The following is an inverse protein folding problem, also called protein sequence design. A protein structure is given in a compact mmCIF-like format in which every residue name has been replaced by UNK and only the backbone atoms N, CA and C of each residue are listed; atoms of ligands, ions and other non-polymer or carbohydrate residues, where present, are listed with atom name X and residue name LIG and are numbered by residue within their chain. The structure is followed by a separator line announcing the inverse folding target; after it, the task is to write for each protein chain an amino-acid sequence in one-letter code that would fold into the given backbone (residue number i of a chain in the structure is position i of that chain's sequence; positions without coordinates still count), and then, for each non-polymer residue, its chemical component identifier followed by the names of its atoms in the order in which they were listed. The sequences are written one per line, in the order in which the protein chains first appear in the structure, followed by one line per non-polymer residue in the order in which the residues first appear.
data_IF_603548232294
#
_entry.id   IF_603548232294
#
_cell.length_a   1.000
_cell.length_b   1.000
_cell.length_c   1.000
_cell.angle_alpha   90.00
_cell.angle_beta   90.00
_cell.angle_gamma   90.00
#
_symmetry.space_group_name_H-M   'P 1'
#
loop_
_entity.id
_entity.type
_entity.pdbx_description
1 polymer ?
#
# COMPACT_ATOMS: atom_id res chain seq x y z
N UNK A 1 -25.35 24.09 3.14
CA UNK A 1 -25.85 23.04 3.42
C UNK A 1 -25.34 21.64 2.33
N UNK A 2 -24.72 21.95 1.79
CA UNK A 2 -24.31 21.41 0.98
C UNK A 2 -22.95 20.25 1.38
N UNK A 3 -21.83 21.24 1.52
CA UNK A 3 -20.61 21.48 2.28
C UNK A 3 -20.79 20.58 3.24
N UNK A 4 -21.55 20.84 4.58
CA UNK A 4 -21.43 20.14 5.53
C UNK A 4 -22.03 18.50 5.96
N UNK A 5 -23.22 18.54 4.99
CA UNK A 5 -23.15 17.43 4.05
C UNK A 5 -22.28 16.13 3.43
N UNK A 6 -20.88 16.96 2.81
CA UNK A 6 -20.19 16.39 2.50
C UNK A 6 -19.19 15.92 2.79
N UNK A 7 -18.81 17.15 4.39
CA UNK A 7 -17.61 16.90 5.15
C UNK A 7 -18.55 15.28 6.04
N UNK A 8 -19.81 15.82 6.67
CA UNK A 8 -20.17 14.62 7.87
C UNK A 8 -19.83 12.88 6.65
N UNK A 9 -20.34 13.05 5.33
CA UNK A 9 -20.15 11.82 4.14
C UNK A 9 -18.63 11.12 4.15
N UNK A 10 -17.58 12.24 4.32
CA UNK A 10 -16.26 11.96 4.13
C UNK A 10 -15.95 11.85 5.82
N UNK A 11 -16.34 11.75 7.00
CA UNK A 11 -16.31 11.80 7.99
C UNK A 11 -16.73 10.14 8.50
N UNK A 12 -17.72 10.23 7.63
CA UNK A 12 -18.49 8.74 8.25
C UNK A 12 -17.84 7.45 7.71
N UNK A 13 -17.05 8.03 6.05
CA UNK A 13 -16.41 7.06 5.11
C UNK A 13 -14.92 6.85 6.21
N UNK A 14 -14.50 8.06 6.27
CA UNK A 14 -13.03 7.28 7.71
C UNK A 14 -13.27 6.87 8.38
N UNK A 15 -14.30 7.07 9.59
CA UNK A 15 -14.68 6.33 10.47
C UNK A 15 -15.00 4.62 10.44
N UNK A 16 -15.94 4.20 9.30
CA UNK A 16 -15.96 3.18 8.73
C UNK A 16 -14.80 2.53 8.42
N UNK A 17 -13.96 3.18 7.63
CA UNK A 17 -13.19 2.15 6.85
C UNK A 17 -11.97 2.02 8.04
N UNK A 18 -11.90 3.40 8.94
CA UNK A 18 -10.78 2.64 10.08
C UNK A 18 -11.18 1.65 10.88
N UNK A 19 -12.78 1.66 11.11
CA UNK A 19 -13.01 0.66 12.24
C UNK A 19 -13.08 -0.72 11.91
N UNK A 20 -12.74 -0.85 10.28
CA UNK A 20 -13.23 -2.40 9.38
C UNK A 20 -11.24 -2.45 9.83
N UNK A 21 -10.68 -1.71 9.39
CA UNK A 21 -9.35 -1.93 9.07
C UNK A 21 -8.82 -2.63 10.79
N UNK A 22 -9.27 -1.81 11.61
CA UNK A 22 -9.29 -2.55 13.54
C UNK A 22 -9.71 -3.68 13.84
N UNK A 23 -10.68 -3.61 13.01
CA UNK A 23 -11.29 -5.09 13.57
C UNK A 23 -10.34 -6.23 12.80
N UNK A 24 -9.99 -6.00 11.38
CA UNK A 24 -9.18 -6.87 10.58
C UNK A 24 -8.03 -7.48 11.37
N UNK A 25 -7.25 -6.10 12.18
CA UNK A 25 -5.74 -6.15 12.73
C UNK A 25 -6.40 -7.02 14.24
N UNK A 26 -7.36 -6.59 14.98
CA UNK A 26 -7.61 -7.16 16.11
C UNK A 26 -8.50 -8.70 15.81
N UNK A 27 -9.35 -9.03 14.87
CA UNK A 27 -9.29 -10.42 14.74
C UNK A 27 -7.66 -11.23 14.13
N UNK A 28 -7.22 -10.47 13.65
CA UNK A 28 -6.12 -11.57 13.15
C UNK A 28 -5.06 -11.58 14.39
N UNK A 29 -4.74 -11.07 15.84
CA UNK A 29 -4.16 -11.51 16.78
C UNK A 29 -5.31 -11.96 17.82
N UNK A 30 -6.24 -12.48 18.08
CA UNK A 30 -7.52 -12.50 18.26
C UNK A 30 -7.71 -14.32 18.03
N UNK A 31 -8.10 -14.95 16.66
CA UNK A 31 -7.89 -15.93 15.99
C UNK A 31 -6.67 -16.79 16.39
N UNK A 32 -7.07 -18.09 17.16
CA UNK A 32 -5.87 -18.91 17.46
C UNK A 32 -5.01 -19.38 16.22
N UNK A 33 -3.74 -19.68 15.77
CA UNK A 33 -3.08 -20.26 15.39
C UNK A 33 -2.94 -21.55 15.01
N UNK A 34 -4.10 -22.55 16.00
CA UNK A 34 -4.20 -23.81 16.33
C UNK A 34 -5.54 -24.04 14.55
N UNK A 35 -5.98 -22.97 14.21
CA UNK A 35 -7.09 -23.15 13.47
C UNK A 35 -6.18 -22.96 12.24
N UNK A 36 -4.61 -22.80 11.97
CA UNK A 36 -3.82 -23.05 11.04
C UNK A 36 -3.69 -24.62 10.47
N UNK A 37 -3.37 -25.05 11.96
CA UNK A 37 -3.14 -26.70 11.38
C UNK A 37 -4.23 -27.43 11.01
N UNK A 38 -3.17 -28.35 9.59
CA UNK A 38 -4.15 -28.94 9.00
C UNK A 38 -5.06 -30.28 9.79
N UNK A 39 -6.55 -30.29 9.53
CA UNK A 39 -7.53 -31.24 10.19
C UNK A 39 -7.47 -31.99 8.58
N UNK A 40 -7.35 -33.21 8.30
CA UNK A 40 -7.65 -33.65 7.44
C UNK A 40 -9.08 -33.91 7.25
N UNK A 41 -9.91 -34.54 8.65
CA UNK A 41 -11.23 -34.86 8.59
C UNK A 41 -12.36 -33.11 7.94
N UNK A 42 -11.87 -32.70 8.24
CA UNK A 42 -12.26 -31.19 8.08
C UNK A 42 -12.08 -30.49 6.64
N UNK A 43 -11.95 -31.53 5.63
CA UNK A 43 -11.18 -30.66 4.27
C UNK A 43 -11.88 -30.42 3.45
N UNK A 44 -12.15 -29.21 2.43
CA UNK A 44 -13.30 -28.54 1.60
C UNK A 44 -13.97 -28.55 2.20
N UNK A 45 -14.95 -28.49 3.37
CA UNK A 45 -15.94 -28.09 4.19
C UNK A 45 -16.71 -26.76 3.81
N UNK A 46 -17.77 -26.66 3.30
CA UNK A 46 -18.43 -25.52 2.66
C UNK A 46 -18.47 -24.57 4.09
N UNK A 47 -19.03 -23.37 3.87
CA UNK A 47 -18.92 -22.10 4.75
C UNK A 47 -20.39 -22.31 5.75
N UNK A 48 -20.23 -22.70 7.01
CA UNK A 48 -21.03 -22.92 8.36
C UNK A 48 -20.89 -22.27 9.52
N UNK A 49 -21.79 -22.41 10.65
CA UNK A 49 -21.50 -22.20 11.82
C UNK A 49 -20.09 -21.89 12.57
N UNK A 50 -19.88 -23.52 12.07
CA UNK A 50 -18.00 -23.83 12.70
C UNK A 50 -16.74 -23.02 12.07
N UNK A 51 -17.60 -23.22 10.83
CA UNK A 51 -16.02 -22.75 10.07
C UNK A 51 -17.04 -21.50 8.84
N UNK A 52 -16.87 -20.20 9.21
CA UNK A 52 -17.55 -19.48 8.62
C UNK A 52 -17.12 -18.75 7.21
N UNK A 53 -16.13 -19.11 6.70
CA UNK A 53 -15.39 -19.06 5.38
C UNK A 53 -15.35 -20.60 4.83
N UNK A 54 -15.41 -21.52 5.45
CA UNK A 54 -15.23 -22.77 5.22
C UNK A 54 -13.62 -22.98 5.62
N UNK A 55 -13.64 -24.52 5.13
CA UNK A 55 -12.01 -24.55 5.05
C UNK A 55 -11.37 -25.15 3.81
N UNK A 56 -10.22 -25.66 3.87
CA UNK A 56 -9.66 -25.58 2.55
C UNK A 56 -9.17 -26.98 2.27
N UNK A 57 -8.58 -27.39 1.34
CA UNK A 57 -8.51 -28.69 0.40
C UNK A 57 -7.25 -29.12 1.98
N UNK A 58 -6.76 -28.67 2.93
CA UNK A 58 -5.89 -29.21 4.31
C UNK A 58 -7.15 -29.20 5.52
N UNK A 59 -8.19 -29.08 5.28
CA UNK A 59 -8.56 -28.41 6.48
C UNK A 59 -8.70 -27.19 7.07
N UNK A 60 -8.04 -26.21 6.82
CA UNK A 60 -7.65 -25.38 7.56
C UNK A 60 -8.78 -24.24 7.26
N UNK A 61 -9.17 -23.79 8.56
CA UNK A 61 -10.08 -22.53 8.56
C UNK A 61 -10.16 -21.36 7.72
N UNK A 62 -10.64 -21.18 6.77
CA UNK A 62 -10.64 -19.98 5.73
C UNK A 62 -10.86 -18.85 6.19
N UNK A 63 -11.36 -18.58 7.18
CA UNK A 63 -11.51 -17.30 7.86
C UNK A 63 -10.31 -16.47 8.65
N UNK A 64 -9.61 -17.68 9.42
CA UNK A 64 -8.43 -17.55 10.33
C UNK A 64 -7.41 -17.20 9.40
N UNK A 65 -7.02 -17.99 8.23
CA UNK A 65 -6.38 -18.00 7.12
C UNK A 65 -6.65 -16.41 6.01
N UNK A 66 -7.48 -16.47 6.20
CA UNK A 66 -7.76 -14.57 5.46
C UNK A 66 -7.14 -13.78 5.90
N UNK A 67 -7.85 -13.62 7.18
CA UNK A 67 -7.05 -12.72 8.30
C UNK A 67 -5.72 -12.55 8.46
N UNK A 68 -5.43 -13.44 8.55
CA UNK A 68 -3.55 -13.67 8.83
C UNK A 68 -3.11 -13.41 8.05
N UNK A 69 -3.54 -13.80 6.79
CA UNK A 69 -3.07 -13.63 5.47
C UNK A 69 -2.88 -11.78 5.20
N UNK A 70 -4.33 -11.27 5.52
CA UNK A 70 -4.40 -9.97 5.30
C UNK A 70 -3.71 -9.06 6.27
N UNK A 71 -3.05 -9.28 7.50
CA UNK A 71 -2.44 -8.77 8.32
C UNK A 71 -0.97 -8.60 7.44
N UNK A 72 -0.43 -10.33 7.58
CA UNK A 72 0.98 -10.10 6.63
C UNK A 72 1.22 -9.33 5.39
N UNK A 73 0.13 -9.28 4.29
CA UNK A 73 0.47 -8.46 3.16
C UNK A 73 -0.11 -7.40 3.71
N UNK A 74 -0.02 -6.77 4.69
CA UNK A 74 -0.14 -5.05 4.90
C UNK A 74 1.10 -4.71 5.66
N UNK A 75 1.62 -5.92 6.51
CA UNK A 75 2.96 -5.57 6.98
C UNK A 75 4.10 -5.45 5.88
N UNK A 76 4.06 -6.42 4.38
CA UNK A 76 5.03 -6.04 3.44
C UNK A 76 4.71 -4.98 2.86
N UNK A 77 3.13 -4.51 2.80
CA UNK A 77 2.90 -3.11 1.72
C UNK A 77 3.31 -1.85 2.59
N UNK A 78 3.09 -2.01 3.84
CA UNK A 78 3.60 -0.62 4.84
C UNK A 78 4.79 -0.74 4.70
N UNK A 79 6.26 -1.48 5.04
CA UNK A 79 7.36 -1.34 4.91
C UNK A 79 7.26 -0.73 3.19
N UNK A 80 6.96 -1.80 2.40
CA UNK A 80 7.41 -1.04 1.14
C UNK A 80 7.06 0.16 0.17
N UNK A 81 5.71 0.77 0.93
CA UNK A 81 5.29 1.94 0.67
C UNK A 81 6.21 2.81 1.25
N UNK A 82 6.17 2.65 2.97
CA UNK A 82 7.32 3.43 3.16
C UNK A 82 8.25 3.84 2.73
N UNK A 83 9.27 2.94 3.07
CA UNK A 83 10.37 2.74 1.80
C UNK A 83 10.42 3.82 0.79
N UNK A 84 9.24 3.25 -0.10
CA UNK A 84 9.22 4.10 -1.35
C UNK A 84 9.03 5.99 -1.26
N UNK A 85 8.21 5.95 0.03
CA UNK A 85 7.75 7.53 0.10
C UNK A 85 8.63 8.19 0.84
N UNK A 86 10.03 7.59 1.34
CA UNK A 86 11.25 8.13 1.86
C UNK A 86 12.03 8.61 0.65
N UNK A 87 12.30 7.25 -0.35
CA UNK A 87 12.61 7.78 -1.91
C UNK A 87 12.19 8.73 -2.51
N UNK A 88 11.28 8.59 -2.70
CA UNK A 88 10.44 9.37 -3.62
C UNK A 88 10.38 11.21 -3.12
N UNK A 89 10.40 10.96 -2.01
CA UNK A 89 10.44 12.85 -0.92
C UNK A 89 12.08 13.04 -1.01
N UNK A 90 12.96 12.25 -1.15
CA UNK A 90 14.40 12.39 -1.11
C UNK A 90 14.33 13.33 -2.48
N UNK A 91 14.27 12.36 -3.55
CA UNK A 91 14.18 12.42 -4.63
C UNK A 91 13.74 13.66 -5.48
N UNK A 92 12.62 14.15 -4.89
CA UNK A 92 11.43 14.81 -5.44
C UNK A 92 12.16 16.43 -4.65
N UNK A 93 12.58 16.65 -3.58
CA UNK A 93 13.72 17.62 -3.04
C UNK A 93 14.16 17.55 -3.74
N UNK A 94 15.39 16.38 -3.84
CA UNK A 94 16.36 17.11 -4.89
C UNK A 94 16.51 17.38 -6.08
N UNK A 95 15.07 16.77 -7.11
CA UNK A 95 15.48 17.41 -8.06
C UNK A 95 14.67 18.59 -8.27
N UNK A 96 14.09 19.58 -7.16
CA UNK A 96 13.16 21.02 -6.66
C UNK A 96 14.71 22.02 -6.64
N UNK A 97 15.55 21.39 -5.63
CA UNK A 97 16.71 22.24 -5.06
C UNK A 97 17.57 22.20 -5.75
N UNK A 98 17.87 20.99 -6.61
CA UNK A 98 19.39 20.33 -7.07
C UNK A 98 19.97 21.12 -8.43
N UNK A 99 19.07 21.95 -9.15
CA UNK A 99 19.58 23.03 -10.01
C UNK A 99 19.14 22.13 -10.99
N UNK A 100 19.08 22.67 -12.46
CA UNK A 100 18.31 22.30 -13.41
C UNK A 100 19.04 20.81 -14.20
N UNK A 101 20.52 20.82 -13.56
CA UNK A 101 20.96 19.30 -13.74
C UNK A 101 20.20 17.85 -13.17
N UNK A 102 20.46 18.38 -11.93
CA UNK A 102 19.70 17.39 -10.85
C UNK A 102 18.18 17.24 -11.54
N UNK A 103 17.30 18.34 -11.58
CA UNK A 103 16.09 18.20 -12.11
C UNK A 103 15.96 17.21 -13.49
N UNK A 104 16.85 17.33 -14.19
CA UNK A 104 16.43 16.56 -15.32
C UNK A 104 17.05 15.47 -15.61
N UNK A 105 17.71 15.08 -14.84
CA UNK A 105 18.36 13.15 -14.73
C UNK A 105 17.16 12.46 -13.80
N UNK A 106 16.75 13.41 -12.63
CA UNK A 106 15.23 12.90 -11.74
C UNK A 106 14.38 12.96 -12.65
N UNK A 107 13.73 14.00 -13.33
CA UNK A 107 12.75 13.30 -14.05
C UNK A 107 12.99 12.62 -15.60
N UNK A 108 13.63 11.93 -16.13
CA UNK A 108 14.39 11.16 -16.71
C UNK A 108 14.34 9.66 -16.13
N UNK A 109 14.73 9.57 -14.87
CA UNK A 109 14.73 8.31 -14.59
C UNK A 109 13.14 8.17 -14.15
N UNK A 110 12.45 9.14 -13.39
CA UNK A 110 11.17 9.38 -13.61
C UNK A 110 10.44 8.28 -14.87
N UNK A 111 10.49 9.29 -15.71
CA UNK A 111 9.89 8.99 -16.78
C UNK A 111 10.29 7.29 -17.67
N UNK A 112 11.35 6.71 -17.04
CA UNK A 112 11.94 5.78 -17.70
C UNK A 112 11.62 4.60 -16.58
N UNK A 113 11.07 5.20 -15.43
CA UNK A 113 9.94 3.97 -14.62
C UNK A 113 8.67 3.39 -14.95
N UNK A 114 8.55 5.09 -14.94
CA UNK A 114 6.70 4.91 -15.03
C UNK A 114 6.55 4.24 -16.97
N UNK A 115 7.36 4.32 -18.00
CA UNK A 115 7.27 3.74 -18.91
C UNK A 115 7.17 2.50 -19.22
N UNK A 116 7.78 1.75 -17.91
CA UNK A 116 8.15 0.23 -18.02
C UNK A 116 6.53 -0.31 -17.45
N UNK A 117 6.57 -1.38 -17.92
CA UNK A 117 5.55 -2.62 -17.63
C UNK A 117 5.29 -2.31 -15.82
N UNK A 118 4.36 -1.86 -15.23
CA UNK A 118 5.05 -1.69 -13.48
C UNK A 118 5.17 -3.03 -13.02
N UNK A 119 4.02 -4.24 -13.29
CA UNK A 119 4.46 -5.71 -12.96
C UNK A 119 5.72 -6.26 -13.33
N UNK A 120 5.83 -6.25 -14.43
CA UNK A 120 7.01 -7.12 -15.27
C UNK A 120 8.05 -6.52 -14.17
N UNK A 121 8.43 -5.09 -13.79
CA UNK A 121 9.72 -4.50 -13.46
C UNK A 121 9.64 -5.07 -11.82
N UNK A 122 8.49 -4.82 -11.42
CA UNK A 122 8.55 -5.28 -9.93
C UNK A 122 9.02 -6.86 -9.97
N UNK A 123 8.37 -7.88 -10.54
CA UNK A 123 8.88 -8.80 -10.63
C UNK A 123 10.29 -9.16 -10.62
N UNK A 124 10.83 -8.49 -11.89
CA UNK A 124 11.87 -8.66 -12.10
C UNK A 124 13.23 -8.31 -10.96
N UNK A 125 13.08 -6.98 -10.23
CA UNK A 125 13.63 -6.61 -9.41
C UNK A 125 13.18 -7.29 -8.13
N UNK A 126 12.18 -7.80 -7.81
CA UNK A 126 11.65 -8.38 -6.39
C UNK A 126 12.61 -10.00 -6.55
N UNK A 127 12.71 -10.50 -8.36
CA UNK A 127 13.61 -11.68 -8.26
C UNK A 127 14.99 -11.57 -8.21
N UNK A 128 15.92 -10.15 -8.88
CA UNK A 128 16.95 -9.69 -8.28
C UNK A 128 17.38 -9.73 -7.12
N UNK A 129 16.15 -9.33 -6.25
CA UNK A 129 16.82 -9.15 -4.55
C UNK A 129 16.24 -10.28 -3.96
N UNK A 130 16.45 -11.87 -4.35
CA UNK A 130 15.88 -12.81 -3.77
C UNK A 130 14.38 -13.38 -3.40
N UNK A 131 13.68 -13.04 -3.99
CA UNK A 131 12.34 -13.38 -3.78
C UNK A 131 12.04 -13.37 -2.25
N UNK A 132 10.46 -13.53 -2.31
CA UNK A 132 10.20 -13.33 -0.76
C UNK A 132 10.19 -12.03 -0.18
N UNK A 133 9.19 -12.35 0.90
CA UNK A 133 9.16 -11.08 1.60
C UNK A 133 10.02 -9.61 1.58
N UNK A 134 11.83 -9.60 1.25
CA UNK A 134 12.35 -9.05 1.06
C UNK A 134 12.44 -8.37 -0.17
N UNK A 135 12.08 -9.41 -1.48
CA UNK A 135 12.09 -9.08 -2.77
C UNK A 135 11.41 -8.20 -2.77
N UNK A 136 9.75 -8.43 -2.50
CA UNK A 136 8.73 -7.78 -2.39
C UNK A 136 8.47 -6.45 -2.11
N UNK A 137 9.20 -6.46 -1.00
CA UNK A 137 9.28 -5.22 -0.26
C UNK A 137 10.65 -4.19 -0.92
N UNK A 138 11.88 -4.48 -1.00
CA UNK A 138 12.34 -3.94 -2.25
C UNK A 138 11.87 -3.59 -3.29
N UNK A 139 11.24 -4.17 -4.41
CA UNK A 139 10.40 -4.39 -5.39
C UNK A 139 9.29 -2.80 -5.58
N UNK A 140 8.88 -3.30 -4.58
CA UNK A 140 7.98 -2.14 -4.23
C UNK A 140 8.14 -0.77 -3.91
N UNK A 141 9.31 -1.03 -3.13
CA UNK A 141 10.25 0.44 -2.46
C UNK A 141 10.36 1.30 -3.87
N UNK A 142 11.62 0.61 -4.51
CA UNK A 142 11.96 1.05 -5.83
C UNK A 142 10.96 1.09 -7.23
N UNK A 143 9.92 0.73 -7.54
CA UNK A 143 9.05 0.65 -8.32
C UNK A 143 7.83 2.06 -7.94
N UNK A 144 7.44 2.53 -6.61
CA UNK A 144 6.27 3.40 -6.69
C UNK A 144 6.75 4.65 -6.31
N UNK A 145 8.14 4.72 -6.03
CA UNK A 145 8.71 6.07 -5.95
C UNK A 145 8.17 7.00 -6.93
N UNK A 146 8.18 6.58 -8.43
CA UNK A 146 8.37 8.43 -9.31
C UNK A 146 7.19 8.91 -9.41
N UNK A 147 5.69 8.35 -9.06
CA UNK A 147 4.71 9.50 -9.38
C UNK A 147 4.54 10.55 -7.99
N UNK A 148 5.09 9.76 -6.74
CA UNK A 148 5.06 11.16 -5.68
C UNK A 148 6.24 11.51 -5.73
N UNK A 149 7.63 11.46 -6.66
CA UNK A 149 8.34 12.27 -6.77
C UNK A 149 8.21 13.64 -7.17
N UNK A 150 7.32 13.08 -8.62
CA UNK A 150 7.19 14.19 -9.14
C UNK A 150 6.28 14.82 -8.14
N UNK A 151 4.99 14.41 -7.80
CA UNK A 151 4.35 14.92 -6.98
C UNK A 151 4.93 16.26 -5.89
N UNK A 152 5.77 15.30 -5.36
CA UNK A 152 6.95 16.22 -4.44
C UNK A 152 7.25 17.43 -5.02
N UNK A 153 8.16 17.15 -6.01
CA UNK A 153 9.15 18.01 -7.09
C UNK A 153 8.09 19.44 -6.79
N UNK A 154 6.99 18.82 -7.79
CA UNK A 154 6.49 20.01 -8.10
C UNK A 154 5.75 20.79 -7.10
N UNK A 155 4.99 20.24 -5.57
CA UNK A 155 4.91 20.93 -4.52
C UNK A 155 6.21 21.72 -4.48
N UNK A 156 7.44 20.86 -4.13
CA UNK A 156 8.16 22.07 -3.73
C UNK A 156 8.96 23.33 -4.36
N UNK A 157 8.67 22.92 -5.94
CA UNK A 157 8.84 24.12 -6.60
C UNK A 157 8.16 25.01 -6.46
N UNK A 158 6.35 24.94 -6.60
CA UNK A 158 5.63 25.87 -6.11
C UNK A 158 5.61 26.90 -4.63
N UNK A 159 6.03 26.12 -3.39
CA UNK A 159 6.08 26.74 -2.29
C UNK A 159 7.75 27.48 -2.71
N UNK A 160 8.73 27.47 -2.88
CA UNK A 160 9.99 28.39 -2.99
C UNK A 160 9.78 29.55 -3.68
N UNK A 161 8.78 29.49 -4.65
CA UNK A 161 8.17 30.69 -5.34
C UNK A 161 7.47 32.05 -3.63
N UNK A 162 6.91 31.63 -3.20
CA UNK A 162 6.12 32.65 -1.67
C UNK A 162 7.79 33.03 -1.15
N UNK A 163 6.76 34.47 -0.96
CA UNK A 163 8.04 35.41 -0.21
C UNK A 163 8.55 35.05 1.09
N UNK A 164 7.97 34.17 1.89
CA UNK A 164 8.37 34.23 3.55
C UNK A 164 10.23 33.34 2.95
N UNK A 165 10.03 32.47 1.80
CA UNK A 165 11.63 31.67 1.33
C UNK A 165 12.16 32.25 0.66
N UNK A 166 11.95 33.35 0.14
CA UNK A 166 12.63 34.56 -0.63
C UNK A 166 13.30 35.46 0.72
N UNK A 167 12.47 35.68 1.46
CA UNK A 167 12.99 36.39 2.59
C UNK A 167 14.06 35.29 3.02
N UNK A 168 14.21 34.67 3.77
CA UNK A 168 14.72 33.24 4.35
C UNK A 168 15.84 33.32 3.50
N UNK A 169 16.01 33.30 2.28
CA UNK A 169 16.88 33.05 1.33
C UNK A 169 17.69 34.79 1.94
N UNK A 170 17.27 35.83 1.40
CA UNK A 170 17.91 37.22 1.84
C UNK A 170 18.36 37.38 3.50
N UNK A 171 18.19 36.96 3.97
CA UNK A 171 18.78 36.58 5.44
C UNK A 171 19.77 35.32 5.53
N UNK A 172 20.39 35.11 3.97
CA UNK A 172 21.64 34.19 4.20
C UNK A 172 21.47 32.61 4.59
N UNK A 173 20.23 32.07 4.78
CA UNK A 173 20.19 30.76 5.22
C UNK A 173 20.27 29.81 4.21
N UNK A 174 21.15 28.56 5.11
CA UNK A 174 21.36 27.55 4.16
C UNK A 174 19.76 26.88 2.98
N UNK A 175 20.52 26.27 1.83
CA UNK A 175 19.21 25.41 1.71
C UNK A 175 18.75 24.40 2.19
N UNK A 176 19.68 23.96 2.85
CA UNK A 176 19.76 22.60 3.98
C UNK A 176 18.26 22.80 4.97
N UNK A 177 18.76 24.33 6.10
CA UNK A 177 17.87 25.31 6.32
C UNK A 177 16.72 25.33 6.18
N UNK A 178 16.20 25.82 4.82
CA UNK A 178 15.62 25.86 3.93
C UNK A 178 14.33 24.97 3.61
N UNK A 179 14.99 23.77 3.30
CA UNK A 179 14.18 22.58 3.23
C UNK A 179 13.87 22.00 4.92
N UNK A 180 14.41 21.86 5.34
CA UNK A 180 14.19 21.28 6.98
C UNK A 180 13.06 22.05 7.51
N UNK A 181 13.10 23.48 7.72
CA UNK A 181 12.28 24.43 9.03
C UNK A 181 11.02 24.74 7.29
N UNK A 182 10.83 24.93 6.34
CA UNK A 182 10.22 25.57 5.72
C UNK A 182 9.51 24.68 4.52
N UNK A 183 10.25 23.68 3.61
CA UNK A 183 9.74 22.74 2.69
C UNK A 183 9.18 21.79 3.46
N UNK A 184 10.18 21.10 3.53
CA UNK A 184 9.50 19.69 4.24
C UNK A 184 8.33 19.50 5.44
N UNK A 185 8.27 20.39 6.35
CA UNK A 185 7.00 21.08 7.12
C UNK A 185 5.58 21.38 5.71
N UNK A 186 5.88 22.06 4.93
CA UNK A 186 4.97 22.42 3.70
C UNK A 186 4.33 21.12 3.33
N UNK A 187 5.20 20.40 2.91
CA UNK A 187 4.56 19.33 1.96
C UNK A 187 4.18 18.41 3.09
N UNK A 188 4.33 18.14 3.85
CA UNK A 188 3.84 17.11 5.25
C UNK A 188 2.57 16.24 4.77
N UNK A 189 1.69 17.33 4.77
CA UNK A 189 0.37 16.73 4.34
C UNK A 189 0.15 16.48 2.94
N UNK A 190 0.73 16.26 1.90
CA UNK A 190 0.76 15.77 0.84
C UNK A 190 1.61 14.71 0.72
N UNK A 191 2.35 14.41 1.58
CA UNK A 191 3.47 13.40 1.64
C UNK A 191 2.37 12.29 2.13
N UNK A 192 1.71 12.58 3.58
CA UNK A 192 0.66 11.33 4.12
C UNK A 192 -0.16 11.23 3.62
N UNK A 193 -0.75 11.92 2.85
CA UNK A 193 -1.75 11.48 1.41
C UNK A 193 -1.23 10.56 0.45
N UNK A 194 0.17 10.97 -0.27
CA UNK A 194 0.34 10.11 -0.69
C UNK A 194 0.99 8.47 -0.07
N UNK A 195 1.48 8.57 1.11
CA UNK A 195 1.18 7.55 1.55
C UNK A 195 0.43 6.62 1.70
N UNK A 196 -1.10 7.13 2.23
CA UNK A 196 -2.04 6.30 1.80
C UNK A 196 -2.60 5.92 1.15
N UNK A 197 -2.63 6.66 -0.14
CA UNK A 197 -2.96 5.96 -1.33
C UNK A 197 -1.84 5.28 -1.72
N UNK A 198 -0.89 5.36 -1.41
CA UNK A 198 0.21 4.76 -2.27
C UNK A 198 0.41 2.65 -1.23
N UNK A 199 -0.15 3.10 -0.23
CA UNK A 199 0.35 1.54 0.57
C UNK A 199 -1.33 0.67 0.25
N UNK A 200 -2.56 0.56 -0.32
CA UNK A 200 -3.37 -0.40 -1.05
C UNK A 200 -2.72 -0.99 -2.00
N UNK A 201 -2.13 0.05 -2.80
CA UNK A 201 -1.80 -0.22 -4.13
C UNK A 201 -0.32 -1.27 -4.25
N UNK A 202 0.21 -1.09 -2.89
CA UNK A 202 1.64 -1.73 -2.66
C UNK A 202 0.78 -3.52 -1.73
N UNK A 203 -0.02 -3.23 -1.38
CA UNK A 203 -0.60 -4.24 -0.79
C UNK A 203 -1.74 -5.70 -1.89
N UNK A 204 -2.06 -4.57 -3.04
CA UNK A 204 -2.66 -5.04 -4.58
C UNK A 204 -1.23 -6.14 -5.08
N UNK A 205 -0.15 -5.27 -5.31
CA UNK A 205 0.92 -5.86 -5.89
C UNK A 205 1.15 -6.82 -4.89
N UNK A 206 1.81 -7.15 -4.24
CA UNK A 206 2.56 -8.07 -3.21
C UNK A 206 1.38 -9.07 -3.56
N UNK A 207 -0.02 -8.81 -3.45
CA UNK A 207 -0.59 -10.32 -3.76
C UNK A 207 -1.10 -10.84 -5.05
N UNK A 208 -0.41 -9.89 -5.93
CA UNK A 208 -0.63 -10.24 -7.57
C UNK A 208 0.24 -10.72 -7.78
N UNK A 209 1.70 -10.41 -6.97
CA UNK A 209 3.04 -11.35 -7.06
C UNK A 209 2.69 -13.23 -6.60
N UNK A 210 2.45 -13.03 -5.26
CA UNK A 210 1.96 -13.44 -4.86
C UNK A 210 1.29 -14.71 -5.45
N UNK A 211 -0.09 -14.13 -5.77
CA UNK A 211 -0.93 -15.11 -6.87
C UNK A 211 0.22 -15.56 -7.39
N UNK A 212 0.74 -14.64 -8.98
CA UNK A 212 1.32 -15.25 -9.72
C UNK A 212 2.75 -16.52 -10.22
N UNK A 213 3.24 -16.50 -8.46
CA UNK A 213 4.16 -17.33 -7.99
C UNK A 213 5.32 -16.68 -7.81
N UNK A 214 5.45 -15.09 -7.76
CA UNK A 214 7.07 -14.92 -8.04
C UNK A 214 6.99 -13.94 -6.11
N UNK A 215 5.80 -14.40 -5.70
CA UNK A 215 6.28 -13.81 -4.37
C UNK A 215 6.47 -14.65 -3.04
N UNK A 216 5.48 -14.42 -2.35
CA UNK A 216 5.90 -15.08 -1.11
C UNK A 216 6.09 -17.07 -1.45
N UNK A 217 6.54 -17.79 0.00
CA UNK A 217 6.22 -18.90 -0.20
C UNK A 217 5.30 -19.16 0.71
N UNK A 218 4.67 -20.69 0.32
CA UNK A 218 3.38 -21.35 1.16
C UNK A 218 3.50 -21.41 2.18
N UNK A 219 4.44 -21.10 2.91
CA UNK A 219 4.25 -21.87 4.45
C UNK A 219 3.77 -20.39 5.01
N UNK A 220 3.89 -19.37 4.42
CA UNK A 220 3.37 -17.99 5.31
C UNK A 220 1.66 -17.63 4.79
N UNK A 221 0.64 -17.45 5.54
CA UNK A 221 -0.37 -16.82 4.99
C UNK A 221 -0.09 -15.68 4.36
N UNK A 222 -0.55 -15.38 2.99
CA UNK A 222 -0.71 -14.32 2.83
C UNK A 222 -2.01 -14.60 1.44
N UNK A 223 -3.03 -13.25 1.30
CA UNK A 223 -3.51 -13.24 0.44
C UNK A 223 -3.83 -13.94 -0.75
N UNK A 224 -2.21 -13.67 -1.74
CA UNK A 224 -2.01 -13.88 -2.70
C UNK A 224 -1.76 -15.55 -3.04
N UNK A 225 -1.52 -15.85 -2.05
CA UNK A 225 -1.11 -17.57 -2.44
C UNK A 225 -2.18 -18.24 -2.07
N UNK A 226 -4.00 -17.51 -0.95
CA UNK A 226 -4.78 -18.11 -0.80
C UNK A 226 -5.47 -18.52 -2.00
N UNK A 227 -5.19 -17.01 -2.77
CA UNK A 227 -6.27 -16.99 -4.06
C UNK A 227 -5.35 -18.02 -5.28
N UNK A 228 -3.96 -18.20 -5.32
CA UNK A 228 -3.35 -19.24 -6.18
C UNK A 228 -3.55 -20.45 -5.72
N UNK A 229 -3.95 -21.15 -4.61
CA UNK A 229 -4.48 -22.32 -4.08
C UNK A 229 -5.79 -22.39 -4.50
N UNK A 230 -6.23 -21.32 -4.03
CA UNK A 230 -8.01 -21.66 -4.65
C UNK A 230 -8.60 -21.48 -6.40
N UNK A 231 -7.65 -21.52 -7.31
CA UNK A 231 -7.91 -20.98 -8.65
C UNK A 231 -8.08 -22.99 -8.29
N UNK A 232 -6.88 -23.88 -8.28
CA UNK A 232 -7.01 -25.56 -8.32
C UNK A 232 -8.72 -25.91 -7.90
N UNK A 233 -9.01 -25.73 -7.48
CA UNK A 233 -10.28 -26.09 -6.44
C UNK A 233 -11.44 -25.25 -6.95
N UNK A 234 -11.47 -23.91 -7.49
CA UNK A 234 -12.41 -23.55 -8.30
C UNK A 234 -13.51 -24.13 -8.89
N UNK A 235 -12.35 -24.92 -10.08
CA UNK A 235 -13.35 -25.45 -10.71
C UNK A 235 -14.44 -27.09 -10.40
N UNK A 236 -14.11 -27.76 -8.73
CA UNK A 236 -14.39 -28.73 -8.13
C UNK A 236 -15.76 -28.28 -7.05
N UNK A 237 -16.20 -26.76 -7.56
CA UNK A 237 -17.19 -26.09 -6.40
C UNK A 237 -16.74 -25.44 -5.38
N UNK A 238 -15.62 -24.92 -4.92
CA UNK A 238 -14.85 -24.74 -4.08
C UNK A 238 -14.71 -23.30 -3.98
N UNK A 239 -16.40 -22.56 -4.44
CA UNK A 239 -16.20 -21.47 -4.59
C UNK A 239 -15.58 -20.18 -3.66
N UNK A 240 -15.92 -20.52 -2.51
CA UNK A 240 -15.46 -19.63 -1.48
C UNK A 240 -14.26 -19.65 -1.11
N UNK A 241 -13.32 -20.67 -1.25
CA UNK A 241 -11.80 -20.58 -1.32
C UNK A 241 -11.10 -19.06 -2.07
N UNK A 242 -11.89 -19.01 -2.84
CA UNK A 242 -11.63 -17.83 -3.47
C UNK A 242 -12.29 -16.08 -3.25
N UNK A 243 -13.75 -16.14 -3.27
CA UNK A 243 -14.67 -15.11 -3.23
C UNK A 243 -14.49 -14.74 -1.68
N UNK A 244 -14.27 -15.03 -0.84
CA UNK A 244 -14.08 -15.02 0.49
C UNK A 244 -12.56 -13.71 0.88
N UNK A 245 -11.74 -14.13 0.90
CA UNK A 245 -10.43 -13.85 0.50
C UNK A 245 -10.46 -13.06 -0.25
N UNK A 246 -10.88 -13.18 -1.75
CA UNK A 246 -10.62 -11.54 -2.72
C UNK A 246 -11.79 -10.65 -2.02
N UNK A 247 -12.78 -11.02 -1.89
CA UNK A 247 -14.01 -9.70 -1.13
C UNK A 247 -13.02 -9.21 0.01
N UNK A 248 -12.48 -9.97 0.88
CA UNK A 248 -11.81 -9.05 2.19
C UNK A 248 -10.91 -8.03 1.79
N UNK A 249 -10.05 -8.29 0.96
CA UNK A 249 -8.71 -7.94 0.03
C UNK A 249 -9.04 -6.52 -0.26
N UNK A 250 -10.36 -6.93 -1.24
CA UNK A 250 -11.33 -5.50 -1.98
C UNK A 250 -11.76 -4.12 -1.12
N UNK A 251 -12.62 -5.01 0.25
CA UNK A 251 -12.66 -4.16 0.71
C UNK A 251 -11.73 -3.55 2.08
N UNK A 252 -10.52 -4.07 2.02
CA UNK A 252 -9.40 -3.54 2.63
C UNK A 252 -9.08 -2.23 1.89
N UNK A 253 -8.37 -2.88 0.73
CA UNK A 253 -7.87 -1.89 -0.24
C UNK A 253 -8.77 -0.83 -0.14
N UNK A 254 -10.12 -0.82 -0.29
CA UNK A 254 -11.01 0.18 -0.62
C UNK A 254 -11.04 0.90 0.30
N UNK A 255 -11.27 0.83 1.58
CA UNK A 255 -11.16 1.35 2.68
C UNK A 255 -9.52 2.20 2.87
N UNK A 256 -8.69 1.81 2.82
CA UNK A 256 -7.72 2.50 2.56
C UNK A 256 -7.76 3.89 1.75
N UNK A 257 -8.10 3.31 0.35
CA UNK A 257 -8.11 4.62 -0.60
C UNK A 257 -9.30 5.43 0.11
N UNK A 258 -10.32 5.02 0.71
CA UNK A 258 -11.48 6.18 0.93
C UNK A 258 -10.74 7.03 2.34
N UNK A 259 -9.74 6.53 3.19
CA UNK A 259 -9.39 7.60 3.33
C UNK A 259 -7.97 8.43 3.06
N UNK A 260 -7.58 8.03 2.12
CA UNK A 260 -6.49 8.23 1.43
C UNK A 260 -7.79 9.52 0.94
N UNK A 261 -8.05 9.36 -0.22
CA UNK A 261 -9.09 10.32 -0.86
C UNK A 261 -9.91 11.98 0.25
N UNK A 262 -10.42 10.98 1.09
CA UNK A 262 -11.40 11.52 2.26
C UNK A 262 -10.13 12.93 3.01
N UNK A 263 -9.02 12.26 3.53
CA UNK A 263 -7.95 13.37 3.61
C UNK A 263 -7.17 14.21 2.87
N UNK A 264 -7.13 13.84 1.25
CA UNK A 264 -6.54 14.80 0.38
C UNK A 264 -7.89 15.40 -0.08
N UNK A 265 -8.86 15.40 0.38
CA UNK A 265 -9.99 16.33 0.05
C UNK A 265 -10.10 17.69 1.56
N UNK A 266 -9.58 17.35 2.37
CA UNK A 266 -9.48 18.33 3.55
C UNK A 266 -8.25 18.77 3.58
N UNK A 267 -6.95 18.17 3.30
CA UNK A 267 -6.05 18.85 2.56
C UNK A 267 -5.58 20.18 1.53
N UNK A 268 -6.95 19.68 0.41
CA UNK A 268 -6.84 20.35 -0.77
C UNK A 268 -7.38 21.67 -0.65
N UNK A 269 -6.23 23.16 -0.79
CA UNK A 269 -6.81 24.32 -0.65
C UNK A 269 -8.80 24.09 -1.48
N UNK A 270 -9.57 24.82 -0.84
CA UNK A 270 -10.96 25.28 -1.71
C UNK A 270 -10.56 26.41 -2.46
#
# INVERSE_FOLDING_TARGET
MVELHSRQRLMRSITVSSLLIVTILIASFMLANTNLVSDYSAKNLPPSAAHLFGTDWLGRDMLTRTVKGLRFSMIIGLLGSAIGVIVAVLLGIIAAVGGKKADSVILWLIDMFIGMPHLVFLILISFAAGRGAKGIIIGVALTHWPALARLVRNEVKAIQNFEYIKISESFGKSRCFIVKNHLLPAILPQIMVGFLLLFPHAILHEASMTFLGFGLSAEKPSVGIILSEAVKHISLGHWWLAVFPGALLAILVKSFDSIGESLRFFIAPQ
#
